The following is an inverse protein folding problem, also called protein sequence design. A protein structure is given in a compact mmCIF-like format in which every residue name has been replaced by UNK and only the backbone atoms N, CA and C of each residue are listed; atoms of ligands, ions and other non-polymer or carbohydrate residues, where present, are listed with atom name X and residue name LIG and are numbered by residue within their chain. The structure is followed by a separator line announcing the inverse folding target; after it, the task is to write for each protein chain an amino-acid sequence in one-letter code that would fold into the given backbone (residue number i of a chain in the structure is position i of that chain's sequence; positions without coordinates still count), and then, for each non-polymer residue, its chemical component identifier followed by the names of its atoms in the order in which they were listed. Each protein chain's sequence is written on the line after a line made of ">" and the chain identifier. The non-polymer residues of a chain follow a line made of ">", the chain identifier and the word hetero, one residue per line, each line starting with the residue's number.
data_IF_205248388686
#
_entry.id   IF_205248388686
#
_cell.length_a   1.000
_cell.length_b   1.000
_cell.length_c   1.000
_cell.angle_alpha   90.00
_cell.angle_beta   90.00
_cell.angle_gamma   90.00
#
_symmetry.space_group_name_H-M   'P 1'
#
loop_
_entity.id
_entity.type
_entity.pdbx_description
1 polymer ?
#
# COMPACT_ATOMS: atom_id res chain seq x y z
N UNK A 1 -7.02 17.40 -24.61
CA UNK A 1 -5.92 16.52 -25.97
C UNK A 1 -4.69 16.15 -25.50
N UNK A 2 -3.75 16.07 -23.88
CA UNK A 2 -3.31 15.48 -23.53
C UNK A 2 -3.12 14.04 -22.94
N UNK A 3 -4.41 13.95 -22.42
CA UNK A 3 -5.14 12.36 -21.36
C UNK A 3 -5.46 11.04 -22.43
N UNK A 4 -5.66 11.52 -23.62
CA UNK A 4 -5.88 10.41 -24.96
C UNK A 4 -4.74 9.25 -24.45
N UNK A 5 -3.56 9.98 -24.65
CA UNK A 5 -2.17 8.93 -25.21
C UNK A 5 -2.21 8.59 -23.76
N UNK A 6 -2.04 8.51 -22.68
CA UNK A 6 -2.24 7.95 -21.05
C UNK A 6 -2.65 6.43 -21.50
N UNK A 7 -3.84 6.43 -21.89
CA UNK A 7 -5.18 5.44 -22.48
C UNK A 7 -4.39 3.76 -22.62
N UNK A 8 -3.80 4.20 -23.92
CA UNK A 8 -3.57 2.71 -24.17
C UNK A 8 -2.64 1.82 -23.42
N UNK A 9 -1.76 2.41 -22.76
CA UNK A 9 -0.44 2.09 -21.93
C UNK A 9 -1.25 0.88 -20.53
N UNK A 10 -1.90 1.58 -20.03
CA UNK A 10 -1.81 1.09 -18.60
C UNK A 10 -1.99 -0.57 -18.15
N UNK A 11 -2.73 -1.37 -19.27
CA UNK A 11 -2.25 -2.47 -18.58
C UNK A 11 -0.52 -3.17 -19.06
N UNK A 12 -0.71 -2.87 -19.95
CA UNK A 12 1.15 -3.36 -20.25
C UNK A 12 1.83 -2.97 -19.66
N UNK A 13 1.82 -1.60 -18.94
CA UNK A 13 2.66 -0.87 -18.23
C UNK A 13 2.26 -1.69 -16.65
N UNK A 14 1.58 -2.23 -16.22
CA UNK A 14 0.77 -3.04 -15.22
C UNK A 14 1.56 -4.28 -15.22
N UNK A 15 1.41 -4.76 -16.07
CA UNK A 15 1.64 -6.24 -16.50
C UNK A 15 3.32 -6.19 -16.31
N UNK A 16 4.07 -5.80 -17.09
CA UNK A 16 5.63 -4.90 -17.51
C UNK A 16 6.02 -4.73 -15.56
N UNK A 17 5.37 -3.97 -15.14
CA UNK A 17 5.78 -3.21 -14.12
C UNK A 17 6.04 -4.69 -12.42
N UNK A 18 4.71 -5.42 -12.79
CA UNK A 18 4.27 -6.57 -11.75
C UNK A 18 5.66 -7.59 -12.01
N UNK A 19 5.57 -7.92 -13.55
CA UNK A 19 6.79 -8.69 -13.81
C UNK A 19 8.43 -8.49 -13.29
N UNK A 20 8.33 -7.08 -13.63
CA UNK A 20 9.90 -6.51 -13.36
C UNK A 20 9.83 -6.57 -12.08
N UNK A 21 9.48 -5.94 -10.69
CA UNK A 21 9.01 -6.34 -9.53
C UNK A 21 9.37 -8.08 -9.17
N UNK A 22 8.78 -8.89 -9.69
CA UNK A 22 8.52 -9.65 -9.22
C UNK A 22 10.59 -10.55 -9.58
N UNK A 23 11.12 -10.08 -10.97
CA UNK A 23 11.56 -10.56 -11.41
C UNK A 23 12.93 -9.40 -10.42
N UNK A 24 13.21 -8.81 -10.07
CA UNK A 24 14.16 -7.78 -9.32
C UNK A 24 13.95 -8.87 -7.97
N UNK A 25 12.79 -8.99 -7.32
CA UNK A 25 12.50 -9.62 -5.95
C UNK A 25 13.37 -10.72 -6.52
N UNK A 26 13.21 -11.93 -7.41
CA UNK A 26 13.91 -12.87 -7.39
C UNK A 26 15.32 -13.35 -7.71
N UNK A 27 16.23 -12.22 -8.53
CA UNK A 27 17.39 -11.93 -8.42
C UNK A 27 17.83 -11.68 -7.36
N UNK A 28 17.46 -10.67 -6.33
CA UNK A 28 17.85 -10.40 -5.41
C UNK A 28 17.97 -11.17 -4.51
N UNK A 29 17.46 -12.79 -4.42
CA UNK A 29 17.12 -13.64 -3.58
C UNK A 29 18.37 -14.35 -4.11
N UNK A 30 18.90 -14.46 -5.14
CA UNK A 30 20.18 -15.26 -5.51
C UNK A 30 21.22 -14.78 -4.86
N UNK A 31 21.41 -13.14 -4.87
CA UNK A 31 22.49 -12.26 -4.27
C UNK A 31 22.09 -12.41 -2.54
N UNK A 32 21.69 -12.14 -2.15
CA UNK A 32 21.07 -12.51 -0.61
C UNK A 32 21.72 -14.25 -0.09
N UNK A 33 21.03 -15.06 -0.86
CA UNK A 33 21.39 -16.46 -0.41
C UNK A 33 23.09 -17.16 -0.83
N UNK A 34 23.57 -16.00 -1.72
CA UNK A 34 25.03 -16.26 -2.00
C UNK A 34 26.05 -16.15 -1.30
N UNK A 35 25.58 -14.20 -0.41
CA UNK A 35 26.16 -13.83 0.45
C UNK A 35 26.30 -14.54 1.94
N UNK A 36 24.89 -15.08 2.01
CA UNK A 36 24.46 -15.92 3.14
C UNK A 36 25.59 -17.53 3.33
N UNK A 37 25.36 -17.53 2.66
CA UNK A 37 26.13 -19.08 1.92
C UNK A 37 27.64 -19.42 2.57
N UNK A 38 28.26 -18.01 1.56
CA UNK A 38 29.70 -17.56 1.51
C UNK A 38 29.83 -17.20 3.46
N UNK A 39 29.52 -16.27 3.97
CA UNK A 39 29.09 -16.23 5.45
C UNK A 39 28.91 -17.29 6.65
N UNK A 40 28.11 -18.33 5.82
CA UNK A 40 27.99 -19.53 6.81
C UNK A 40 29.18 -20.83 6.54
N UNK A 41 29.72 -20.08 5.26
CA UNK A 41 30.46 -21.48 5.29
C UNK A 41 31.89 -21.00 5.80
N UNK A 42 32.08 -19.58 6.14
CA UNK A 42 33.18 -18.53 6.56
C UNK A 42 33.62 -19.13 7.90
N UNK A 43 32.19 -18.69 8.93
CA UNK A 43 32.16 -18.78 10.38
C UNK A 43 31.82 -20.26 10.55
N UNK A 44 31.56 -21.29 10.15
CA UNK A 44 31.12 -22.38 9.82
C UNK A 44 29.66 -22.30 10.84
N UNK A 45 28.93 -21.42 10.52
CA UNK A 45 27.63 -21.45 11.34
C UNK A 45 26.33 -21.73 10.31
N UNK A 46 25.62 -22.70 11.03
CA UNK A 46 24.25 -22.77 10.41
C UNK A 46 23.48 -21.29 9.53
N UNK A 47 23.36 -21.75 8.42
CA UNK A 47 22.05 -20.65 7.64
C UNK A 47 21.24 -20.04 8.47
N UNK A 48 20.72 -20.73 9.37
CA UNK A 48 19.43 -20.00 9.95
C UNK A 48 19.99 -19.18 11.31
N UNK A 49 21.31 -19.46 11.52
CA UNK A 49 21.40 -18.55 12.20
C UNK A 49 22.40 -16.73 11.92
N UNK A 50 22.52 -16.91 10.38
CA UNK A 50 23.03 -16.10 9.39
C UNK A 50 21.28 -15.48 8.61
N UNK A 51 20.77 -15.82 8.23
CA UNK A 51 19.37 -15.50 7.85
C UNK A 51 18.52 -15.36 8.65
N UNK A 52 18.97 -14.19 9.06
CA UNK A 52 17.82 -12.95 9.59
C UNK A 52 17.00 -11.87 9.17
N UNK A 53 15.69 -11.81 9.12
CA UNK A 53 15.11 -10.93 8.39
C UNK A 53 15.10 -9.89 9.28
N UNK A 54 14.78 -8.44 8.07
CA UNK A 54 14.89 -6.60 8.73
C UNK A 54 15.99 -6.52 8.90
N UNK A 55 16.17 -4.98 9.05
CA UNK A 55 17.61 -4.29 9.04
C UNK A 55 18.89 -4.79 9.04
N UNK A 56 18.80 -5.68 10.09
CA UNK A 56 19.96 -6.49 10.44
C UNK A 56 20.59 -7.36 9.27
N UNK A 57 20.06 -7.67 8.83
CA UNK A 57 20.54 -8.60 7.38
C UNK A 57 21.65 -7.69 6.27
N UNK A 58 20.90 -6.26 6.23
CA UNK A 58 21.04 -5.36 4.98
C UNK A 58 22.48 -4.63 6.05
N UNK A 59 22.46 -4.18 7.54
CA UNK A 59 23.02 -3.47 7.71
C UNK A 59 24.53 -3.61 8.81
N UNK A 60 24.25 -5.42 8.46
CA UNK A 60 25.17 -5.83 10.02
C UNK A 60 26.16 -7.30 9.00
N UNK A 61 25.28 -7.94 8.73
CA UNK A 61 25.39 -9.30 7.65
C UNK A 61 26.56 -9.18 6.39
N UNK A 62 25.59 -8.42 5.80
CA UNK A 62 26.06 -7.97 4.18
C UNK A 62 27.33 -6.43 4.26
N UNK A 63 27.92 -5.92 5.30
CA UNK A 63 28.75 -5.26 5.17
C UNK A 63 30.09 -5.94 5.95
N UNK A 64 29.47 -6.34 7.14
CA UNK A 64 30.49 -7.65 7.17
C UNK A 64 30.90 -8.55 5.89
N UNK A 65 29.97 -9.69 5.12
CA UNK A 65 30.37 -9.99 4.06
C UNK A 65 31.14 -9.49 3.08
N UNK A 66 30.60 -8.13 2.87
CA UNK A 66 31.58 -6.96 1.88
C UNK A 66 32.85 -6.87 2.13
N UNK A 67 33.40 -6.53 3.57
CA UNK A 67 34.43 -6.26 3.78
C UNK A 67 35.25 -7.55 4.09
N UNK A 68 35.31 -9.12 3.39
CA UNK A 68 35.96 -9.80 2.93
C UNK A 68 36.61 -9.81 1.78
N UNK A 69 35.46 -8.98 0.41
CA UNK A 69 35.95 -9.06 -0.70
C UNK A 69 37.19 -8.57 -0.94
N UNK A 70 38.40 -8.69 -2.01
CA UNK A 70 39.51 -7.98 -2.80
C UNK A 70 38.31 -6.40 -2.94
N UNK A 71 38.78 -4.91 -2.68
CA UNK A 71 38.60 -3.71 -2.94
C UNK A 71 37.43 -3.78 -2.34
N UNK A 72 37.07 -3.96 -0.79
CA UNK A 72 35.61 -4.03 -0.35
C UNK A 72 35.57 -2.60 -0.35
N UNK A 73 35.95 -1.52 0.15
CA UNK A 73 35.22 -0.04 0.15
C UNK A 73 34.57 0.32 -1.80
N UNK A 74 34.79 -0.37 -2.67
CA UNK A 74 34.13 0.29 -4.15
C UNK A 74 32.93 -0.68 -3.76
N UNK A 75 32.61 -1.98 -3.82
CA UNK A 75 31.48 -2.66 -3.36
C UNK A 75 30.56 -1.90 -1.85
N UNK A 76 31.30 -1.97 -1.02
CA UNK A 76 30.30 -1.46 0.11
C UNK A 76 29.59 -0.12 -0.52
N UNK A 77 30.64 0.77 -0.77
CA UNK A 77 29.71 2.24 -1.60
C UNK A 77 28.67 1.76 -2.44
N UNK A 78 28.79 1.07 -3.54
CA UNK A 78 28.23 0.22 -4.53
C UNK A 78 26.80 -0.07 -3.94
N UNK A 79 26.84 -0.84 -2.80
CA UNK A 79 25.74 -1.46 -2.31
C UNK A 79 24.97 -0.38 -1.31
N UNK A 80 25.68 0.30 -0.75
CA UNK A 80 24.66 1.38 0.18
C UNK A 80 23.96 2.77 -0.73
N UNK A 81 24.75 2.76 -2.17
CA UNK A 81 23.96 3.79 -2.87
C UNK A 81 22.65 2.90 -3.70
N UNK A 82 22.53 1.43 -3.84
CA UNK A 82 21.81 0.76 -4.27
C UNK A 82 20.35 0.76 -3.16
N UNK A 83 20.75 0.59 -1.75
CA UNK A 83 20.06 1.19 -0.94
C UNK A 83 19.36 2.14 -0.60
N UNK A 84 20.25 3.28 -0.67
CA UNK A 84 19.95 4.44 -0.91
C UNK A 84 18.80 4.75 -2.35
N UNK A 85 18.80 4.82 -3.11
CA UNK A 85 17.99 4.80 -4.63
C UNK A 85 16.58 4.19 -3.99
N UNK A 86 16.64 2.94 -3.84
CA UNK A 86 15.86 1.98 -3.93
C UNK A 86 14.43 2.46 -2.46
N UNK A 87 14.68 3.20 -1.89
CA UNK A 87 14.50 3.84 -0.54
C UNK A 87 14.05 5.14 -1.15
N UNK A 88 14.79 5.58 -1.77
CA UNK A 88 14.58 7.13 -2.44
C UNK A 88 12.86 7.04 -3.04
N UNK A 89 12.98 6.08 -4.54
CA UNK A 89 12.05 5.85 -5.35
C UNK A 89 10.51 5.87 -4.48
N UNK A 90 10.49 4.93 -3.91
CA UNK A 90 9.58 4.46 -2.83
C UNK A 90 9.00 4.92 -2.05
N UNK A 91 9.69 6.47 -1.47
CA UNK A 91 9.53 7.47 -0.31
C UNK A 91 9.06 8.51 -1.13
N UNK A 92 9.48 8.56 -2.53
CA UNK A 92 9.10 9.67 -3.36
C UNK A 92 7.35 9.58 -4.09
N UNK A 93 7.44 8.13 -4.38
CA UNK A 93 6.38 7.57 -4.82
C UNK A 93 5.29 7.65 -3.96
N UNK A 94 5.34 7.56 -2.66
CA UNK A 94 4.26 7.43 -1.32
C UNK A 94 4.00 9.00 -1.14
N UNK A 95 4.88 9.68 -1.11
CA UNK A 95 4.68 11.42 -0.65
C UNK A 95 4.17 11.93 -1.72
N UNK A 96 4.51 11.89 -2.97
CA UNK A 96 3.59 12.13 -4.31
C UNK A 96 2.37 11.82 -3.62
N UNK A 97 1.95 10.22 -4.09
CA UNK A 97 0.51 10.34 -3.56
C UNK A 97 -0.72 11.09 -2.22
N UNK A 98 0.23 11.45 -1.22
CA UNK A 98 -0.36 11.61 -0.34
C UNK A 98 -1.05 13.72 -0.66
N UNK A 99 0.24 13.80 -1.12
CA UNK A 99 0.18 15.45 -1.72
C UNK A 99 -0.88 15.80 -3.29
N UNK A 100 -0.53 14.87 -4.05
CA UNK A 100 -1.52 14.84 -4.94
C UNK A 100 -3.12 14.69 -4.54
N UNK A 101 -3.91 13.58 -3.57
CA UNK A 101 -4.80 13.47 -3.44
C UNK A 101 -5.51 14.70 -2.54
N UNK A 102 -4.48 15.25 -1.83
CA UNK A 102 -4.93 16.80 -1.15
C UNK A 102 -5.17 18.30 -1.87
N UNK A 103 -4.64 17.67 -2.95
CA UNK A 103 -4.31 18.86 -3.92
C UNK A 103 -5.84 18.65 -4.95
N UNK A 104 -6.07 17.45 -5.21
CA UNK A 104 -6.88 16.84 -5.98
C UNK A 104 -8.44 17.46 -5.15
N UNK A 105 -8.39 17.33 -3.81
CA UNK A 105 -9.71 17.59 -2.78
C UNK A 105 -9.28 18.88 -2.98
N UNK A 106 -8.70 19.70 -2.38
CA UNK A 106 -8.46 20.98 -1.45
C UNK A 106 -7.59 21.39 -3.03
N UNK A 107 -8.85 22.78 -3.97
CA UNK A 107 -9.10 23.47 -4.84
C UNK A 107 -7.61 25.08 -4.32
N UNK A 108 -7.25 25.24 -3.29
CA UNK A 108 -7.08 26.48 -2.97
C UNK A 108 -5.35 26.34 -2.96
N UNK A 109 -5.18 24.53 -2.44
CA UNK A 109 -3.38 24.17 -2.32
C UNK A 109 -2.84 24.27 -4.07
N UNK A 110 -3.65 24.05 -5.08
CA UNK A 110 -3.26 23.79 -6.11
C UNK A 110 -2.76 25.31 -6.77
N UNK A 111 -3.02 26.25 -5.99
CA UNK A 111 -2.53 27.62 -6.16
C UNK A 111 -0.87 27.89 -5.01
N UNK A 112 -0.56 26.60 -4.23
CA UNK A 112 0.65 26.97 -3.80
C UNK A 112 1.27 25.61 -3.52
N UNK A 113 1.26 24.57 -4.98
CA UNK A 113 1.61 23.64 -4.48
C UNK A 113 3.19 23.25 -3.72
N UNK A 114 3.85 24.19 -4.40
CA UNK A 114 5.58 24.47 -3.86
C UNK A 114 5.74 24.45 -1.81
N UNK A 115 5.07 25.52 -2.06
CA UNK A 115 4.61 25.92 -0.47
C UNK A 115 4.37 24.70 0.36
N UNK A 116 3.11 23.90 -0.17
CA UNK A 116 2.45 22.78 0.53
C UNK A 116 3.19 21.46 0.64
N UNK A 117 3.71 21.05 -0.41
CA UNK A 117 5.02 20.27 -0.50
C UNK A 117 6.03 20.64 0.50
N UNK A 118 6.93 22.01 0.24
CA UNK A 118 7.65 21.66 1.65
C UNK A 118 7.42 21.83 2.93
N UNK A 119 5.99 22.34 2.89
CA UNK A 119 5.18 22.09 4.61
C UNK A 119 4.92 20.32 4.69
N UNK A 120 4.79 19.68 3.97
CA UNK A 120 4.63 18.18 4.04
C UNK A 120 5.81 17.74 4.33
N UNK A 121 7.05 17.95 3.60
CA UNK A 121 8.43 17.33 3.95
C UNK A 121 9.23 18.06 5.15
N UNK A 122 8.88 19.30 5.30
CA UNK A 122 9.15 19.88 6.78
C UNK A 122 8.75 19.00 8.09
N UNK A 123 7.44 19.01 7.84
CA UNK A 123 6.45 18.13 8.87
C UNK A 123 6.81 16.78 9.07
N UNK A 124 7.07 16.33 8.08
CA UNK A 124 7.57 14.97 8.17
C UNK A 124 9.12 14.59 8.53
N UNK A 125 9.91 15.53 8.13
CA UNK A 125 11.18 15.61 9.32
C UNK A 125 10.77 15.47 10.03
N UNK A 126 10.59 16.12 10.51
CA UNK A 126 10.44 16.86 11.79
C UNK A 126 9.74 16.09 13.06
N UNK A 127 8.72 14.75 12.34
CA UNK A 127 8.07 13.73 12.74
C UNK A 127 9.38 12.52 12.64
N UNK A 128 9.89 12.40 11.61
CA UNK A 128 10.88 11.66 11.24
C UNK A 128 12.35 11.95 12.57
N UNK A 129 12.61 12.80 13.31
CA UNK A 129 13.34 13.18 14.25
C UNK A 129 13.39 11.98 15.13
N UNK A 130 12.41 11.99 15.50
CA UNK A 130 11.89 10.71 17.03
C UNK A 130 12.57 9.18 16.56
N UNK A 131 13.04 9.16 15.33
CA UNK A 131 13.77 7.69 14.37
C UNK A 131 15.37 8.00 14.83
N UNK A 132 15.86 9.16 14.74
CA UNK A 132 17.14 9.40 14.76
C UNK A 132 18.19 9.20 15.93
N UNK A 133 17.20 9.51 17.41
CA UNK A 133 17.02 9.28 18.46
C UNK A 133 18.15 7.79 18.85
N UNK A 134 18.62 8.08 20.07
CA UNK A 134 19.63 6.95 20.66
C UNK A 134 18.61 5.79 20.62
N UNK A 135 17.24 5.40 20.96
CA UNK A 135 16.07 4.92 21.12
C UNK A 135 15.29 4.87 19.61
N UNK A 136 16.02 5.41 18.61
CA UNK A 136 14.72 5.51 17.41
C UNK A 136 14.78 4.27 16.78
N UNK A 137 15.68 3.20 17.03
CA UNK A 137 15.01 1.98 16.50
C UNK A 137 13.89 1.05 16.95
N UNK A 138 13.96 1.49 18.57
CA UNK A 138 12.35 0.88 18.77
C UNK A 138 11.23 1.64 18.22
N UNK A 139 11.59 3.12 17.93
CA UNK A 139 10.26 3.82 17.39
C UNK A 139 9.58 3.07 16.17
N UNK A 140 10.78 3.46 15.14
CA UNK A 140 10.73 2.80 13.97
C UNK A 140 10.48 1.34 13.85
N UNK A 141 10.71 0.43 14.64
CA UNK A 141 10.29 -1.23 14.74
C UNK A 141 8.68 -0.97 15.27
N UNK A 142 8.33 -0.04 15.65
CA UNK A 142 6.98 0.24 16.40
C UNK A 142 6.73 0.60 15.05
N UNK A 143 6.81 1.80 14.29
CA UNK A 143 6.05 1.70 13.22
C UNK A 143 6.00 1.04 11.83
N UNK A 144 7.18 0.08 11.88
CA UNK A 144 7.33 -0.52 10.88
C UNK A 144 5.97 -1.95 11.09
N UNK A 145 6.04 -2.31 11.79
CA UNK A 145 5.05 -3.19 12.68
C UNK A 145 3.15 -3.08 12.49
N UNK A 146 3.08 -1.79 12.94
CA UNK A 146 1.92 -1.22 12.97
C UNK A 146 1.18 0.05 12.13
N UNK A 147 2.58 0.68 11.25
CA UNK A 147 1.76 1.84 10.71
C UNK A 147 0.98 1.70 9.37
N UNK A 148 1.33 0.43 8.55
CA UNK A 148 1.29 0.03 7.01
C UNK A 148 0.30 -1.61 7.18
N UNK A 149 1.21 -2.20 7.83
CA UNK A 149 0.85 -4.17 7.40
C UNK A 149 -1.03 -4.04 7.23
N UNK A 150 -1.71 -4.04 8.52
CA UNK A 150 -3.11 -4.44 8.85
C UNK A 150 -3.97 -3.16 8.37
N UNK A 151 -3.35 -2.04 8.15
CA UNK A 151 -3.92 -1.17 7.65
C UNK A 151 -4.21 -0.87 6.17
N UNK A 152 -3.32 -1.29 5.46
CA UNK A 152 -3.24 -0.88 3.50
C UNK A 152 -3.74 -2.22 3.42
N UNK A 153 -3.81 -3.48 4.22
CA UNK A 153 -4.53 -4.75 3.60
C UNK A 153 -6.22 -4.42 3.88
N UNK A 154 -6.61 -3.79 5.14
CA UNK A 154 -7.83 -3.56 4.91
C UNK A 154 -8.26 -2.48 4.42
N UNK A 155 -7.73 -1.10 3.96
CA UNK A 155 -7.71 -0.50 2.82
C UNK A 155 -8.01 -1.35 1.59
N UNK A 156 -7.16 -1.85 1.04
CA UNK A 156 -7.64 -2.33 -0.43
C UNK A 156 -8.19 -3.33 -0.33
N UNK A 157 -8.99 -3.68 0.98
CA UNK A 157 -9.79 -4.85 0.73
C UNK A 157 -11.57 -3.79 0.50
N UNK A 158 -11.45 -2.71 1.37
CA UNK A 158 -12.85 -1.89 1.12
C UNK A 158 -12.69 -1.63 -0.48
N UNK A 159 -11.59 -0.95 -0.93
CA UNK A 159 -11.02 -0.38 -2.54
C UNK A 159 -12.27 -1.43 -3.46
N UNK A 160 -11.42 -2.81 -3.04
CA UNK A 160 -11.76 -4.06 -3.97
C UNK A 160 -13.53 -4.18 -3.78
N UNK A 161 -13.86 -4.10 -2.46
CA UNK A 161 -15.05 -4.26 -2.11
C UNK A 161 -15.98 -3.50 -3.25
N UNK A 162 -15.62 -2.23 -2.98
CA UNK A 162 -16.14 -1.04 -3.47
C UNK A 162 -16.48 -0.86 -5.07
N UNK A 163 -14.98 -1.42 -5.58
CA UNK A 163 -15.27 -1.26 -7.16
C UNK A 163 -15.85 -2.40 -7.61
N UNK A 164 -15.66 -3.46 -7.31
CA UNK A 164 -16.15 -4.72 -7.86
C UNK A 164 -17.70 -4.93 -7.24
N UNK A 165 -18.34 -4.46 -6.41
CA UNK A 165 -19.70 -5.37 -5.62
C UNK A 165 -20.75 -3.50 -6.12
N UNK A 166 -20.12 -2.51 -5.23
CA UNK A 166 -21.06 -1.18 -5.51
C UNK A 166 -21.00 -0.29 -6.65
N UNK A 167 -19.82 -0.44 -7.44
CA UNK A 167 -19.43 0.18 -8.42
C UNK A 167 -19.77 -0.58 -9.19
N UNK A 168 -19.68 -1.68 -9.37
CA UNK A 168 -19.93 -2.89 -10.42
C UNK A 168 -18.73 -3.23 -11.40
N UNK A 169 -18.39 -4.61 -11.65
CA UNK A 169 -17.38 -4.93 -12.55
C UNK A 169 -17.69 -4.87 -13.73
N UNK A 170 -18.55 -5.19 -14.48
CA UNK A 170 -19.41 -4.86 -15.50
C UNK A 170 -18.74 -3.09 -16.24
N UNK A 171 -19.88 -2.41 -15.37
CA UNK A 171 -19.40 -0.84 -15.34
C UNK A 171 -17.88 -0.27 -15.29
N UNK A 172 -17.01 -0.71 -14.41
CA UNK A 172 -15.69 -0.78 -14.39
C UNK A 172 -15.00 -1.37 -15.86
N UNK A 173 -15.22 -2.47 -16.12
CA UNK A 173 -14.87 -3.27 -17.47
C UNK A 173 -15.14 -1.97 -19.02
N UNK A 174 -16.61 -1.08 -18.45
CA UNK A 174 -17.21 -0.65 -19.87
C UNK A 174 -16.48 0.65 -20.01
N UNK A 175 -16.11 1.28 -18.60
CA UNK A 175 -14.68 2.72 -18.43
C UNK A 175 -13.29 2.09 -19.04
N UNK A 176 -12.72 0.64 -18.34
CA UNK A 176 -11.89 0.01 -18.87
C UNK A 176 -11.84 0.39 -20.65
N UNK A 177 -13.39 -0.19 -21.47
CA UNK A 177 -13.22 -0.24 -22.56
C UNK A 177 -12.78 0.90 -23.96
N UNK A 178 -13.89 1.81 -22.36
CA UNK A 178 -14.02 3.55 -23.04
C UNK A 178 -12.53 3.71 -23.09
N UNK A 179 -11.57 3.57 -22.58
CA UNK A 179 -10.52 4.11 -22.41
C UNK A 179 -9.33 3.29 -22.59
N UNK A 180 -9.34 1.65 -23.04
CA UNK A 180 -8.24 1.22 -23.92
C UNK A 180 -8.41 0.89 -25.18
N UNK A 181 -9.86 0.90 -25.42
CA UNK A 181 -10.22 0.14 -26.45
C UNK A 181 -11.06 -1.04 -27.05
N UNK A 182 -10.53 -1.75 -25.34
CA UNK A 182 -10.76 -3.35 -25.40
C UNK A 182 -11.30 -3.90 -23.70
N UNK A 183 -12.39 -4.38 -23.99
CA UNK A 183 -12.79 -4.72 -22.38
C UNK A 183 -11.93 -5.81 -21.57
N UNK A 184 -11.58 -5.69 -20.81
CA UNK A 184 -10.88 -6.86 -19.86
C UNK A 184 -11.45 -8.35 -19.80
N UNK A 185 -10.77 -8.99 -20.08
CA UNK A 185 -11.24 -10.65 -20.25
C UNK A 185 -11.91 -11.10 -19.11
N UNK A 186 -12.62 -12.15 -19.07
CA UNK A 186 -13.43 -13.07 -18.26
C UNK A 186 -12.66 -12.96 -16.83
N UNK A 187 -10.82 -13.64 -17.35
CA UNK A 187 -9.70 -13.74 -16.23
C UNK A 187 -9.86 -12.52 -15.35
N UNK A 188 -9.90 -11.34 -15.49
CA UNK A 188 -9.89 -10.09 -14.94
C UNK A 188 -10.69 -9.73 -13.86
N UNK A 189 -12.26 -9.90 -14.50
CA UNK A 189 -13.46 -10.12 -13.57
C UNK A 189 -13.60 -10.50 -12.88
N UNK A 190 -13.25 -12.21 -12.87
CA UNK A 190 -13.17 -12.95 -12.18
C UNK A 190 -12.13 -12.71 -10.85
N UNK A 191 -11.20 -12.05 -10.74
CA UNK A 191 -10.23 -11.87 -10.13
C UNK A 191 -10.48 -10.68 -9.04
N UNK A 192 -11.34 -9.63 -9.90
CA UNK A 192 -11.55 -8.59 -9.10
C UNK A 192 -12.58 -8.65 -8.30
N UNK A 193 -14.09 -9.30 -8.70
CA UNK A 193 -15.06 -9.73 -8.02
C UNK A 193 -14.84 -11.00 -6.73
N UNK A 194 -13.92 -12.07 -7.17
CA UNK A 194 -14.01 -12.84 -5.96
C UNK A 194 -12.05 -13.23 -5.78
N UNK A 195 -11.45 -13.32 -6.58
CA UNK A 195 -10.03 -13.77 -6.02
C UNK A 195 -9.41 -12.89 -4.92
N UNK A 196 -9.82 -12.07 -5.43
CA UNK A 196 -8.60 -10.70 -4.76
C UNK A 196 -9.03 -9.96 -3.54
N UNK A 197 -10.70 -9.65 -3.82
CA UNK A 197 -11.10 -9.83 -2.52
C UNK A 197 -10.97 -10.63 -0.82
N UNK A 198 -11.55 -12.05 -1.82
CA UNK A 198 -11.33 -13.47 -0.45
C UNK A 198 -9.70 -13.47 -0.06
N UNK A 199 -8.79 -13.30 -0.90
CA UNK A 199 -7.65 -13.65 -0.85
C UNK A 199 -7.17 -12.59 0.34
N UNK A 200 -7.50 -10.91 0.08
CA UNK A 200 -7.65 -10.19 0.90
C UNK A 200 -8.34 -9.79 2.59
N UNK A 201 -9.29 -10.76 2.28
CA UNK A 201 -10.20 -10.83 3.39
C UNK A 201 -9.43 -12.33 4.30
N UNK A 202 -8.74 -13.13 3.71
CA UNK A 202 -7.70 -14.07 4.17
C UNK A 202 -6.44 -13.77 4.63
N UNK A 203 -5.80 -12.73 4.37
CA UNK A 203 -4.93 -11.90 4.40
C UNK A 203 -5.18 -11.52 5.93
N UNK A 204 -5.65 -10.53 6.02
CA UNK A 204 -6.33 -9.59 6.91
C UNK A 204 -7.07 -10.45 7.89
N UNK A 205 -7.70 -11.61 7.70
CA UNK A 205 -8.06 -12.73 8.58
C UNK A 205 -6.55 -13.20 9.51
N UNK A 206 -5.99 -13.71 8.61
CA UNK A 206 -4.46 -14.47 9.16
C UNK A 206 -3.64 -13.23 9.85
N UNK A 207 -3.64 -11.79 9.76
CA UNK A 207 -2.71 -10.72 10.39
C UNK A 207 -3.24 -10.96 11.35
N UNK A 208 -4.52 -10.94 11.94
CA UNK A 208 -5.38 -10.95 13.33
C UNK A 208 -4.72 -12.36 13.98
N UNK A 209 -4.93 -13.11 13.22
CA UNK A 209 -5.12 -14.33 14.38
C UNK A 209 -3.63 -14.91 15.12
N UNK A 210 -2.35 -14.38 13.35
CA UNK A 210 -0.94 -14.37 14.23
C UNK A 210 -0.22 -13.45 14.86
N UNK A 211 -1.36 -12.67 15.15
CA UNK A 211 -0.63 -11.10 16.03
C UNK A 211 0.14 -11.09 17.03
N UNK A 212 1.38 -10.99 17.19
CA UNK A 212 2.30 -11.40 18.19
C UNK A 212 2.71 -9.68 18.54
N UNK A 213 2.62 -9.74 19.63
CA UNK A 213 3.52 -8.21 20.23
C UNK A 213 5.18 -7.88 19.71
N UNK A 214 5.39 -6.92 18.80
CA UNK A 214 6.31 -6.56 18.42
C UNK A 214 7.42 -6.91 19.55
N UNK A 215 8.99 -7.52 19.36
CA UNK A 215 9.94 -7.49 19.81
C UNK A 215 10.92 -7.27 19.09
N UNK A 216 12.49 -6.46 20.22
CA UNK A 216 13.47 -5.93 18.86
C UNK A 216 14.44 -6.52 20.15
N UNK A 217 14.96 -7.66 19.43
CA UNK A 217 16.50 -8.29 20.12
C UNK A 217 15.58 -9.30 21.58
N UNK A 218 16.23 -8.92 22.44
CA UNK A 218 15.40 -9.04 23.96
C UNK A 218 14.44 -8.48 24.48
N UNK A 219 14.69 -7.40 24.31
CA UNK A 219 13.35 -6.32 24.04
C UNK A 219 12.17 -6.58 23.65
N UNK A 220 11.13 -6.14 24.79
CA UNK A 220 9.44 -6.73 25.19
C UNK A 220 9.23 -5.30 24.72
N UNK A 221 8.18 -5.09 23.73
CA UNK A 221 7.49 -3.81 24.09
C UNK A 221 6.26 -4.03 25.14
N UNK A 222 6.05 -2.59 26.17
CA UNK A 222 5.07 -2.96 26.74
C UNK A 222 3.78 -2.35 26.52
N UNK A 223 2.68 -2.81 26.62
CA UNK A 223 1.32 -2.68 26.53
C UNK A 223 1.01 -1.33 26.23
N UNK A 224 1.37 -0.32 26.54
CA UNK A 224 1.10 1.20 26.16
C UNK A 224 1.66 1.35 25.11
N UNK A 225 2.77 0.86 24.38
CA UNK A 225 3.09 0.96 23.01
C UNK A 225 2.49 -0.15 22.23
N UNK A 226 2.27 -0.61 22.29
CA UNK A 226 1.06 -1.88 21.47
C UNK A 226 -0.01 -0.91 21.50
N UNK A 227 -0.30 -0.44 22.56
CA UNK A 227 -1.79 0.23 22.54
C UNK A 227 -2.00 1.36 21.44
N UNK A 228 -0.85 2.31 21.73
CA UNK A 228 -0.26 3.47 20.39
C UNK A 228 -0.18 2.83 18.94
N UNK A 229 0.21 1.46 18.85
CA UNK A 229 0.76 0.92 17.95
C UNK A 229 -1.31 0.85 17.22
N UNK A 230 -1.52 -0.44 17.62
CA UNK A 230 -3.14 -0.14 17.34
C UNK A 230 -3.97 1.09 17.46
N UNK A 231 -3.77 1.93 18.21
CA UNK A 231 -4.35 3.79 17.91
C UNK A 231 -3.92 4.00 16.04
N UNK A 232 -2.44 4.18 15.89
CA UNK A 232 -1.94 4.27 14.95
C UNK A 232 -2.95 3.21 13.73
N UNK A 233 -2.43 2.28 13.57
CA UNK A 233 -2.67 1.77 12.40
C UNK A 233 -5.38 1.13 12.58
N UNK A 234 -5.84 1.83 13.62
CA UNK A 234 -7.24 2.22 13.44
C UNK A 234 -7.35 3.51 13.22
N UNK A 235 -6.22 4.11 13.37
CA UNK A 235 -6.56 5.77 12.74
C UNK A 235 -6.74 5.54 11.39
N UNK A 236 -6.03 5.30 10.63
CA UNK A 236 -6.43 5.58 9.40
C UNK A 236 -7.69 4.21 8.85
N UNK A 237 -8.04 3.40 9.44
CA UNK A 237 -8.85 2.08 9.10
C UNK A 237 -10.47 3.13 9.23
N UNK A 238 -10.74 3.51 10.59
CA UNK A 238 -11.99 4.15 11.38
C UNK A 238 -12.07 5.64 10.24
N UNK A 239 -11.29 5.90 9.41
CA UNK A 239 -11.75 6.85 8.54
C UNK A 239 -12.50 6.61 7.52
N UNK A 240 -12.74 5.00 6.89
CA UNK A 240 -13.33 5.16 5.98
C UNK A 240 -15.01 4.84 6.49
N UNK A 241 -15.46 4.17 6.95
CA UNK A 241 -16.62 4.07 8.26
C UNK A 241 -17.12 5.27 8.39
N UNK A 242 -16.34 6.07 9.20
CA UNK A 242 -16.67 7.83 9.67
C UNK A 242 -17.07 8.25 8.80
N UNK A 243 -16.62 8.62 7.72
CA UNK A 243 -16.94 9.46 6.09
C UNK A 243 -18.21 8.53 5.88
N UNK A 244 -18.09 7.28 5.28
CA UNK A 244 -19.26 6.74 5.23
C UNK A 244 -20.50 6.97 5.89
N UNK A 245 -20.82 7.25 7.48
CA UNK A 245 -21.64 7.31 8.24
C UNK A 245 -21.76 9.47 8.31
N UNK A 246 -21.04 10.41 8.22
CA UNK A 246 -21.08 11.60 7.91
C UNK A 246 -21.72 11.87 6.36
N UNK A 247 -21.34 11.04 5.30
CA UNK A 247 -22.08 11.38 4.49
C UNK A 247 -23.87 10.88 4.26
N UNK A 248 -23.60 9.99 4.76
CA UNK A 248 -25.29 9.47 5.01
C UNK A 248 -25.87 10.01 5.96
N UNK A 249 -24.99 10.81 6.79
CA UNK A 249 -26.02 11.67 7.58
C UNK A 249 -26.86 12.94 7.14
N UNK A 250 -25.75 13.88 5.83
CA UNK A 250 -26.08 14.69 5.52
C UNK A 250 -26.88 14.50 4.37
N UNK A 251 -27.06 13.39 3.49
CA UNK A 251 -27.37 13.40 2.13
C UNK A 251 -28.82 13.75 2.26
N UNK A 252 -29.97 14.22 2.12
CA UNK A 252 -31.04 14.30 2.37
C UNK A 252 -32.10 13.31 2.01
N UNK A 253 -33.02 13.19 2.37
CA UNK A 253 -34.25 12.38 1.90
C UNK A 253 -34.76 10.91 2.85
N UNK A 254 -35.16 9.86 2.66
CA UNK A 254 -35.16 8.48 2.94
C UNK A 254 -34.26 7.69 2.97
N UNK A 255 -34.02 6.77 3.92
CA UNK A 255 -33.54 5.35 3.78
C UNK A 255 -32.60 5.05 2.49
N UNK A 256 -33.83 4.40 2.36
CA UNK A 256 -33.50 3.76 0.62
C UNK A 256 -33.19 4.95 -0.29
N UNK A 257 -33.21 5.89 -0.16
CA UNK A 257 -33.14 7.40 -1.07
C UNK A 257 -31.20 7.91 -0.86
N UNK A 258 -31.00 7.53 0.78
CA UNK A 258 -29.86 8.33 1.28
C UNK A 258 -28.98 7.26 0.69
N UNK A 259 -29.22 5.74 0.86
CA UNK A 259 -28.77 4.51 0.43
C UNK A 259 -28.27 4.28 -1.13
N UNK A 260 -29.44 4.82 -2.05
CA UNK A 260 -29.34 5.39 -3.37
C UNK A 260 -28.20 6.40 -3.95
N UNK A 261 -28.28 7.38 -3.03
CA UNK A 261 -27.07 8.43 -3.68
C UNK A 261 -25.93 7.93 -2.96
N UNK A 262 -25.81 7.43 -2.08
CA UNK A 262 -24.33 7.17 -1.50
C UNK A 262 -24.07 5.76 -2.04
N UNK A 263 -24.61 5.17 -2.97
CA UNK A 263 -24.11 4.00 -3.60
C UNK A 263 -23.92 4.41 -5.00
N UNK A 264 -24.52 5.33 -5.41
CA UNK A 264 -24.30 5.96 -6.80
C UNK A 264 -22.98 6.99 -7.42
N UNK A 265 -22.67 7.06 -8.31
CA UNK A 265 -21.46 8.07 -8.79
C UNK A 265 -22.35 9.54 -9.20
N UNK A 266 -21.45 10.21 -9.12
CA UNK A 266 -22.03 11.73 -8.55
C UNK A 266 -22.50 12.10 -9.82
N UNK A 267 -22.09 11.85 -11.33
CA UNK A 267 -22.13 11.76 -12.45
C UNK A 267 -23.65 11.38 -12.62
N UNK A 268 -23.96 10.40 -12.10
CA UNK A 268 -25.30 9.66 -12.22
C UNK A 268 -26.67 10.03 -11.22
N UNK A 269 -26.28 10.60 -10.53
CA UNK A 269 -27.14 11.31 -9.36
C UNK A 269 -28.58 12.06 -10.06
N UNK A 270 -29.01 12.19 -11.59
CA UNK A 270 -30.03 12.22 -12.14
C UNK A 270 -30.76 11.38 -12.15
N UNK A 271 -30.52 10.00 -12.60
CA UNK A 271 -30.52 8.40 -12.39
C UNK A 271 -31.72 8.18 -11.03
N UNK A 272 -30.39 8.51 -10.05
CA UNK A 272 -31.33 8.18 -8.80
C UNK A 272 -32.91 9.16 -8.23
N UNK A 273 -32.83 10.43 -9.73
CA UNK A 273 -34.07 11.48 -9.36
C UNK A 273 -34.74 11.27 -10.19
N UNK A 274 -34.70 10.05 -11.14
CA UNK A 274 -35.55 9.13 -11.88
C UNK A 274 -36.24 8.16 -11.35
N UNK A 275 -35.64 7.80 -10.13
CA UNK A 275 -36.13 6.50 -9.51
C UNK A 275 -35.32 5.11 -9.85
N UNK A 276 -34.48 5.18 -10.99
CA UNK A 276 -33.55 4.05 -11.73
C UNK A 276 -32.59 4.04 -10.83
N UNK A 277 -32.54 3.19 -9.88
CA UNK A 277 -31.35 2.72 -9.12
C UNK A 277 -30.75 1.20 -9.45
N UNK A 278 -29.55 1.09 -10.32
CA UNK A 278 -29.07 -0.60 -10.73
C UNK A 278 -28.92 -0.99 -10.15
N UNK A 279 -27.91 -0.56 -8.82
CA UNK A 279 -27.44 -1.73 -7.28
C UNK A 279 -28.68 -2.00 -6.86
N UNK A 280 -30.12 -1.41 -6.87
CA UNK A 280 -30.73 -2.15 -6.18
C UNK A 280 -31.43 -3.47 -7.05
N UNK A 281 -30.84 -4.02 -8.23
CA UNK A 281 -30.84 -5.48 -9.09
C UNK A 281 -30.49 -6.12 -8.83
N UNK A 282 -30.79 -7.03 -8.70
CA UNK A 282 -29.95 -9.02 -8.15
C UNK A 282 -28.86 -8.71 -9.05
N UNK A 283 -29.08 -8.79 -10.74
CA UNK A 283 -28.43 -8.66 -11.38
C UNK A 283 -27.36 -7.81 -10.98
N UNK A 284 -27.23 -6.62 -10.99
CA UNK A 284 -26.35 -5.93 -10.50
C UNK A 284 -24.90 -6.80 -9.74
N UNK A 285 -25.57 -7.43 -8.59
CA UNK A 285 -24.57 -8.15 -7.31
C UNK A 285 -24.12 -9.40 -7.45
N UNK A 286 -24.96 -10.37 -9.09
CA UNK A 286 -24.69 -11.14 -9.66
C UNK A 286 -23.56 -11.73 -11.20
N UNK A 287 -23.40 -10.68 -11.19
CA UNK A 287 -23.23 -10.49 -13.28
C UNK A 287 -21.35 -10.23 -12.79
N UNK A 288 -20.48 -11.11 -13.86
CA UNK A 288 -19.35 -11.11 -13.28
C UNK A 288 -18.30 -10.66 -14.87
#
# INVERSE_FOLDING_TARGET
>A
MPYVVLTVLLLRDAIITSSINSLTSFFSGFVIFSFLGYMSQKHNVALDKVATDGPGLVFIIYPEAIATLPGSSVWAVIFFIMLLTLGIDSAMGGMESVITGLIDEFKFLHKHRELFTLFIVVSTFLISLFCVTNGGIYVFTLLDHFAAGTSILFGVLIEAIGIAWFYGVDRFSDDIQEMIGQRPGFYWRLCWKFVSPCFLLFMVVISFATFNPPKYGSYSFPTWANMLGWCLSISSMIMVPLYAIYKFCILPGSFCTKLAYAITPETEHHLVERGEVRQFTLHHWLVV
#
